data_IF_930289153430
#
_entry.id   IF_930289153430
#
_cell.length_a   1.000
_cell.length_b   1.000
_cell.length_c   1.000
_cell.angle_alpha   90.00
_cell.angle_beta   90.00
_cell.angle_gamma   90.00
#
_symmetry.space_group_name_H-M   'P 1'
#
loop_
_entity.id
_entity.type
_entity.pdbx_description
1 polymer ?
#
# COMPACT_ATOMS: atom_id res chain seq x y z
N UNK A 1 11.25 -28.91 -2.69
CA UNK A 1 12.45 -27.63 -2.29
C UNK A 1 12.26 -26.25 -2.19
N UNK A 2 11.67 -25.64 -1.59
CA UNK A 2 11.78 -24.24 -1.99
C UNK A 2 12.32 -23.45 -2.20
N UNK A 3 12.10 -22.49 -3.86
CA UNK A 3 12.91 -22.00 -4.96
C UNK A 3 13.49 -20.77 -3.65
N UNK A 4 14.78 -20.59 -3.15
CA UNK A 4 14.65 -18.95 -2.51
C UNK A 4 15.51 -17.97 -3.88
N UNK A 5 14.00 -16.62 -3.99
CA UNK A 5 14.75 -16.05 -5.17
C UNK A 5 15.86 -14.78 -4.38
N UNK A 6 16.77 -14.83 -4.90
CA UNK A 6 18.22 -13.87 -4.80
C UNK A 6 17.51 -12.86 -4.69
N UNK A 7 16.58 -12.32 -5.80
CA UNK A 7 16.78 -10.60 -5.41
C UNK A 7 15.93 -10.17 -4.49
N UNK A 8 14.92 -10.96 -4.08
CA UNK A 8 13.51 -11.02 -2.98
C UNK A 8 14.99 -11.14 -1.52
N UNK A 9 15.62 -11.87 -1.45
CA UNK A 9 16.11 -11.94 -0.17
C UNK A 9 16.82 -11.01 -0.11
N UNK A 10 18.19 -10.79 -0.78
CA UNK A 10 18.84 -9.57 -0.76
C UNK A 10 18.27 -7.91 -0.53
N UNK A 11 17.04 -7.75 -1.03
CA UNK A 11 15.79 -6.63 -0.85
C UNK A 11 15.82 -6.86 0.68
N UNK A 12 15.45 -8.30 1.07
CA UNK A 12 14.97 -8.30 2.48
C UNK A 12 15.92 -7.90 3.42
N UNK A 13 17.73 -8.35 3.28
CA UNK A 13 18.48 -8.24 3.78
C UNK A 13 18.79 -6.64 4.00
N UNK A 14 18.62 -5.85 2.70
CA UNK A 14 18.90 -4.54 2.72
C UNK A 14 18.15 -3.41 3.56
N UNK A 15 16.96 -4.07 4.02
CA UNK A 15 15.94 -3.34 4.69
C UNK A 15 16.57 -3.59 6.74
N UNK A 16 17.47 -4.75 6.66
CA UNK A 16 17.99 -4.79 8.06
C UNK A 16 19.26 -3.81 8.67
N UNK A 17 19.13 -3.20 9.55
CA UNK A 17 20.07 -2.25 9.63
C UNK A 17 21.21 -2.60 10.01
N UNK A 18 22.71 -2.77 9.48
CA UNK A 18 23.92 -3.33 9.62
C UNK A 18 23.65 -4.58 9.41
N UNK A 19 22.91 -5.30 8.80
CA UNK A 19 22.76 -7.10 8.68
C UNK A 19 23.98 -7.04 8.06
N UNK A 20 24.85 -7.32 7.53
CA UNK A 20 26.01 -7.45 7.03
C UNK A 20 27.13 -7.25 7.96
N UNK A 21 26.98 -6.32 9.21
CA UNK A 21 28.00 -6.88 10.33
C UNK A 21 27.70 -7.30 11.11
N UNK A 22 26.30 -8.13 11.15
CA UNK A 22 26.49 -8.88 12.17
C UNK A 22 27.37 -10.12 12.18
N UNK A 23 26.94 -10.79 13.68
CA UNK A 23 27.76 -12.46 13.50
C UNK A 23 26.91 -13.11 12.98
N UNK A 24 27.49 -14.07 12.27
CA UNK A 24 26.64 -15.03 11.62
C UNK A 24 25.90 -15.98 12.27
N UNK A 25 26.27 -15.90 13.52
CA UNK A 25 24.85 -16.66 14.45
C UNK A 25 23.01 -15.58 14.46
N UNK A 26 23.29 -14.74 14.63
CA UNK A 26 22.60 -13.35 15.01
C UNK A 26 21.74 -13.21 13.05
N UNK A 27 22.54 -13.16 12.26
CA UNK A 27 22.25 -13.75 10.64
C UNK A 27 21.19 -14.71 10.33
N UNK A 28 21.34 -15.69 11.09
CA UNK A 28 20.75 -16.99 10.93
C UNK A 28 19.15 -16.15 11.82
N UNK A 29 18.72 -16.04 12.44
CA UNK A 29 17.78 -15.68 13.28
C UNK A 29 17.20 -14.93 12.35
N UNK A 30 17.90 -13.77 11.37
CA UNK A 30 16.78 -13.19 10.00
C UNK A 30 16.69 -13.92 8.99
N UNK A 31 17.19 -14.93 8.61
CA UNK A 31 17.15 -15.86 7.58
C UNK A 31 15.88 -17.21 8.24
N UNK A 32 16.00 -17.26 9.45
CA UNK A 32 14.25 -17.89 10.03
C UNK A 32 13.39 -17.43 9.76
N UNK A 33 13.40 -16.06 10.17
CA UNK A 33 12.44 -14.86 10.13
C UNK A 33 12.11 -14.57 8.53
N UNK A 34 12.97 -14.11 7.90
CA UNK A 34 12.44 -14.17 6.18
C UNK A 34 11.57 -15.69 5.77
N UNK A 35 12.44 -16.87 6.45
CA UNK A 35 11.54 -18.26 5.78
C UNK A 35 10.19 -18.15 6.40
N UNK A 36 10.25 -17.67 7.71
CA UNK A 36 8.91 -18.54 8.18
C UNK A 36 7.91 -17.15 8.27
N UNK A 37 8.13 -15.76 8.23
CA UNK A 37 7.41 -14.78 8.10
C UNK A 37 7.35 -13.91 6.62
N UNK A 38 8.33 -13.90 6.23
CA UNK A 38 8.30 -13.08 4.78
C UNK A 38 7.60 -14.18 3.61
N UNK A 39 8.28 -15.40 3.30
CA UNK A 39 7.71 -16.75 2.96
C UNK A 39 6.75 -17.47 3.19
N UNK A 40 5.97 -17.18 4.85
CA UNK A 40 5.00 -17.84 5.22
C UNK A 40 4.94 -19.50 5.24
N UNK A 41 6.50 -19.72 5.27
CA UNK A 41 6.55 -21.22 5.37
C UNK A 41 5.94 -21.57 6.90
N UNK A 42 5.21 -22.57 7.26
CA UNK A 42 4.82 -22.93 8.73
C UNK A 42 6.02 -23.26 9.31
N UNK A 43 7.25 -24.27 8.98
CA UNK A 43 8.84 -23.98 9.50
C UNK A 43 9.75 -24.22 8.52
N UNK A 44 11.07 -23.98 9.16
CA UNK A 44 12.38 -23.69 8.05
C UNK A 44 13.38 -24.81 8.84
N UNK A 45 14.11 -25.68 8.29
CA UNK A 45 14.98 -26.14 8.41
C UNK A 45 16.61 -25.56 7.88
N UNK A 46 17.72 -25.98 8.74
CA UNK A 46 18.74 -25.77 8.27
C UNK A 46 19.50 -25.79 7.41
N UNK A 47 19.35 -26.53 6.32
CA UNK A 47 19.16 -26.20 4.95
C UNK A 47 18.82 -25.40 4.59
N UNK A 48 17.53 -25.12 4.20
CA UNK A 48 17.05 -23.66 3.97
C UNK A 48 17.83 -22.75 3.93
N UNK A 49 17.81 -22.56 5.48
CA UNK A 49 18.87 -21.06 5.74
C UNK A 49 20.28 -21.34 5.28
N UNK A 50 21.15 -22.36 5.39
CA UNK A 50 22.26 -22.45 4.79
C UNK A 50 21.85 -22.09 3.09
N UNK A 51 20.68 -22.20 2.26
CA UNK A 51 21.07 -21.90 1.12
C UNK A 51 20.46 -20.35 1.08
N UNK A 52 19.87 -19.53 2.18
CA UNK A 52 19.69 -18.36 2.47
C UNK A 52 21.04 -17.39 2.44
N UNK A 53 21.90 -18.18 2.95
CA UNK A 53 23.40 -17.65 3.21
C UNK A 53 24.19 -18.09 2.01
N UNK A 54 24.15 -18.79 1.44
CA UNK A 54 24.57 -19.22 -0.03
C UNK A 54 24.01 -18.41 -1.37
N UNK A 55 22.80 -17.98 -1.53
CA UNK A 55 21.87 -17.03 -2.48
C UNK A 55 22.00 -15.22 -1.83
N UNK A 56 23.00 -14.99 -0.46
CA UNK A 56 23.11 -14.04 -0.38
C UNK A 56 24.60 -13.55 -0.85
N UNK A 57 25.77 -14.26 -1.34
CA UNK A 57 27.25 -14.65 -1.15
C UNK A 57 27.68 -13.94 -0.20
N UNK A 58 27.43 -14.85 1.11
CA UNK A 58 28.03 -14.61 2.70
C UNK A 58 28.13 -16.47 3.00
N UNK A 59 29.23 -16.19 3.25
CA UNK A 59 29.87 -17.45 4.30
C UNK A 59 28.52 -18.01 5.36
N UNK A 60 28.39 -19.49 4.48
CA UNK A 60 27.31 -19.91 6.22
C UNK A 60 27.56 -20.07 7.51
N UNK A 61 26.96 -19.69 8.49
CA UNK A 61 27.35 -20.32 9.95
C UNK A 61 27.74 -22.00 9.63
N UNK A 62 28.52 -22.13 10.37
CA UNK A 62 29.17 -23.56 10.35
C UNK A 62 28.34 -24.17 10.67
N UNK A 63 27.80 -24.07 12.12
CA UNK A 63 26.84 -24.80 12.69
C UNK A 63 25.10 -24.77 12.78
N UNK A 64 24.47 -23.97 11.65
CA UNK A 64 22.91 -23.46 11.87
C UNK A 64 22.32 -24.93 12.70
N UNK A 65 22.25 -25.89 12.63
CA UNK A 65 21.63 -27.04 13.16
C UNK A 65 22.03 -26.98 14.83
N UNK A 66 22.97 -27.21 15.54
CA UNK A 66 23.10 -26.88 16.65
C UNK A 66 22.40 -25.43 17.08
N UNK A 67 23.17 -24.71 16.70
CA UNK A 67 22.80 -23.33 16.86
C UNK A 67 20.81 -23.24 17.39
N UNK A 68 20.22 -23.84 16.02
CA UNK A 68 18.76 -23.93 16.36
C UNK A 68 18.26 -24.52 17.81
N UNK A 69 19.24 -25.72 17.70
CA UNK A 69 18.58 -26.84 19.12
C UNK A 69 18.95 -26.28 20.04
N UNK A 70 20.38 -25.46 20.57
CA UNK A 70 20.87 -24.72 21.62
C UNK A 70 19.15 -23.72 21.78
N UNK A 71 19.00 -22.92 20.72
CA UNK A 71 18.82 -21.74 20.89
C UNK A 71 16.72 -21.60 21.28
N UNK A 72 16.58 -23.66 21.34
CA UNK A 72 14.91 -24.09 21.89
C UNK A 72 14.62 -23.54 22.95
N UNK A 73 15.76 -23.81 23.90
CA UNK A 73 15.08 -23.98 25.22
C UNK A 73 16.37 -22.35 25.96
N UNK A 74 14.78 -21.84 26.41
CA UNK A 74 15.60 -20.47 27.22
C UNK A 74 15.95 -21.03 28.33
N UNK A 75 16.53 -20.06 29.08
CA UNK A 75 17.39 -19.85 30.13
C UNK A 75 16.88 -18.48 30.81
N UNK A 76 16.88 -18.98 32.45
CA UNK A 76 15.97 -17.71 33.11
C UNK A 76 15.86 -16.75 32.94
N UNK A 77 16.90 -15.79 31.93
CA UNK A 77 17.67 -14.60 32.12
C UNK A 77 17.24 -14.32 30.13
N UNK A 78 17.19 -15.31 29.44
CA UNK A 78 16.87 -15.28 28.19
C UNK A 78 16.40 -16.24 27.43
N UNK A 79 14.95 -15.61 26.45
CA UNK A 79 13.98 -16.60 26.38
C UNK A 79 14.02 -16.93 25.16
N UNK A 80 13.45 -18.67 24.84
CA UNK A 80 13.77 -19.03 23.39
C UNK A 80 13.72 -18.16 22.72
N UNK A 81 14.42 -18.41 21.66
CA UNK A 81 14.38 -17.86 20.13
C UNK A 81 13.77 -18.77 19.22
N UNK A 82 14.07 -20.02 19.24
CA UNK A 82 12.92 -20.86 18.63
C UNK A 82 11.69 -21.77 19.20
N UNK A 83 10.74 -22.17 18.44
CA UNK A 83 10.10 -23.36 18.71
C UNK A 83 10.40 -24.50 17.70
N UNK A 84 10.48 -25.70 18.08
CA UNK A 84 10.92 -26.77 17.78
C UNK A 84 9.41 -27.51 17.17
N UNK A 85 8.85 -27.81 16.28
CA UNK A 85 7.74 -28.19 15.46
C UNK A 85 8.69 -29.97 14.75
N UNK A 86 7.61 -30.16 14.46
CA UNK A 86 7.81 -31.58 14.13
C UNK A 86 8.53 -32.06 13.31
N UNK A 87 8.58 -30.97 12.01
CA UNK A 87 9.36 -30.80 10.90
C UNK A 87 10.53 -29.69 10.88
N UNK A 88 10.38 -28.87 11.60
CA UNK A 88 11.59 -28.07 11.80
C UNK A 88 11.32 -26.72 12.83
N UNK A 89 11.68 -25.34 12.72
CA UNK A 89 11.48 -24.25 13.52
C UNK A 89 10.88 -23.18 13.03
N UNK A 90 10.35 -22.75 13.99
CA UNK A 90 9.80 -21.14 13.65
C UNK A 90 10.34 -20.34 14.11
N UNK A 91 10.14 -18.70 14.36
CA UNK A 91 10.35 -17.75 15.08
C UNK A 91 9.70 -18.44 16.80
N UNK A 92 9.78 -18.03 18.36
CA UNK A 92 9.46 -17.56 19.17
C UNK A 92 9.23 -16.28 18.68
N UNK A 93 7.77 -15.85 19.41
CA UNK A 93 7.30 -14.60 19.82
C UNK A 93 8.11 -13.52 20.26
N UNK A 94 8.98 -13.74 21.32
CA UNK A 94 10.16 -12.54 21.57
C UNK A 94 10.84 -11.99 20.41
N UNK A 95 11.67 -13.43 20.00
CA UNK A 95 12.76 -13.03 19.47
C UNK A 95 12.09 -12.24 17.86
N UNK A 96 10.42 -12.58 17.55
CA UNK A 96 10.06 -12.03 16.06
C UNK A 96 9.96 -10.35 16.82
N UNK A 97 9.19 -9.99 17.60
CA UNK A 97 9.20 -8.98 18.05
C UNK A 97 10.53 -7.97 18.21
N UNK A 98 11.73 -8.30 18.56
CA UNK A 98 13.06 -8.13 18.88
C UNK A 98 13.59 -7.81 17.13
N UNK A 99 13.11 -8.99 15.92
CA UNK A 99 14.22 -8.21 14.99
C UNK A 99 12.88 -7.65 14.15
N UNK A 100 11.53 -7.62 14.42
CA UNK A 100 10.89 -6.36 13.90
C UNK A 100 11.20 -4.91 14.15
N UNK A 101 11.72 -4.93 15.15
CA UNK A 101 12.39 -3.69 15.60
C UNK A 101 13.37 -2.81 15.04
N UNK A 102 14.02 -4.08 14.49
CA UNK A 102 15.58 -3.71 13.68
C UNK A 102 15.13 -3.80 12.26
N UNK A 103 14.29 -4.22 11.65
CA UNK A 103 13.69 -4.45 10.54
C UNK A 103 12.97 -2.92 10.13
N UNK A 104 13.96 -2.23 9.25
CA UNK A 104 13.43 -0.94 8.65
C UNK A 104 12.08 -0.68 7.76
N UNK A 105 10.80 0.14 8.30
CA UNK A 105 9.40 -0.31 7.61
C UNK A 105 9.67 0.24 6.09
N UNK A 106 10.58 -0.24 5.88
CA UNK A 106 10.26 -0.33 4.05
C UNK A 106 9.92 -1.89 4.09
N UNK A 107 9.98 -3.09 4.78
CA UNK A 107 9.60 -4.27 4.16
C UNK A 107 7.95 -3.92 4.05
N UNK A 108 7.45 -3.67 5.11
CA UNK A 108 5.75 -3.34 5.11
C UNK A 108 5.51 -2.25 3.58
N UNK A 109 6.11 -1.53 3.69
CA UNK A 109 6.19 -0.83 2.61
C UNK A 109 6.43 -1.38 0.95
N UNK A 110 7.06 -1.87 1.28
CA UNK A 110 7.62 -2.83 -0.40
C UNK A 110 6.29 -3.61 -0.57
N UNK A 111 5.51 -4.46 0.48
CA UNK A 111 4.03 -5.24 0.49
C UNK A 111 3.17 -4.33 0.19
N UNK A 112 2.68 -3.35 0.68
CA UNK A 112 2.19 -2.42 0.33
C UNK A 112 2.08 -1.54 -1.26
N UNK A 113 3.16 -1.32 -1.56
CA UNK A 113 3.62 -0.85 -3.05
C UNK A 113 3.43 -2.25 -4.15
N UNK A 114 3.41 -3.25 -3.90
CA UNK A 114 2.92 -4.32 -4.30
C UNK A 114 1.39 -4.79 -4.44
N UNK A 115 0.55 -4.41 -3.15
CA UNK A 115 -0.96 -4.34 -3.11
C UNK A 115 -1.46 -3.44 -4.16
N UNK A 116 -0.88 -1.61 -4.43
CA UNK A 116 -1.14 -0.86 -4.52
C UNK A 116 -1.07 -1.18 -6.30
N UNK A 117 0.25 -1.60 -6.87
CA UNK A 117 0.79 -1.75 -7.91
C UNK A 117 -0.65 -2.93 -8.65
N UNK A 118 -1.29 -4.17 -7.84
CA UNK A 118 -2.49 -4.82 -8.31
C UNK A 118 -3.79 -4.12 -8.50
N UNK A 119 -3.52 -3.26 -7.65
CA UNK A 119 -4.89 -2.28 -8.39
C UNK A 119 -4.49 -1.82 -10.00
N UNK A 120 -3.75 -1.55 -10.60
CA UNK A 120 -3.19 -0.92 -11.80
C UNK A 120 -3.97 -2.07 -12.79
N UNK A 121 -3.69 -3.40 -12.69
CA UNK A 121 -4.38 -4.62 -13.41
C UNK A 121 -5.82 -4.36 -13.35
N UNK A 122 -6.78 -3.83 -12.87
CA UNK A 122 -7.89 -3.26 -12.90
C UNK A 122 -8.41 -2.41 -13.18
N UNK A 123 -7.62 -1.24 -13.50
CA UNK A 123 -7.56 -0.15 -14.16
C UNK A 123 -7.56 -0.21 -15.93
N UNK A 124 -8.49 -0.64 -16.90
CA UNK A 124 -8.57 -0.76 -18.41
C UNK A 124 -8.34 0.48 -18.98
N UNK A 125 -8.26 2.03 -19.04
CA UNK A 125 -8.21 2.80 -19.10
C UNK A 125 -6.47 2.78 -19.06
N UNK A 126 -6.03 2.92 -20.54
CA UNK A 126 -4.55 3.17 -20.09
C UNK A 126 -4.06 4.49 -20.01
N UNK A 127 -4.91 5.34 -19.91
CA UNK A 127 -4.36 7.29 -20.13
C UNK A 127 -4.42 6.91 -18.57
N UNK A 128 -5.77 6.72 -17.59
CA UNK A 128 -6.33 6.69 -15.98
C UNK A 128 -4.99 5.36 -15.47
N UNK A 129 -4.63 4.63 -15.98
CA UNK A 129 -3.34 3.41 -15.69
C UNK A 129 -2.09 3.92 -15.26
N UNK A 130 -1.73 4.92 -16.82
CA UNK A 130 -0.29 5.27 -16.72
C UNK A 130 -0.24 6.44 -15.12
N UNK A 131 -1.52 7.24 -14.88
CA UNK A 131 -1.81 8.42 -14.27
C UNK A 131 -1.60 7.73 -12.93
N UNK A 132 -2.28 6.77 -12.18
CA UNK A 132 -2.34 6.26 -11.70
C UNK A 132 -1.04 5.41 -10.97
N UNK A 133 -0.37 4.50 -11.88
CA UNK A 133 0.98 4.60 -12.12
C UNK A 133 1.88 5.23 -11.72
N UNK A 134 1.81 6.48 -11.91
CA UNK A 134 2.57 7.99 -11.48
C UNK A 134 2.67 8.20 -9.86
N UNK A 135 1.02 8.25 -9.55
CA UNK A 135 0.81 8.21 -8.06
C UNK A 135 1.41 7.27 -7.49
N UNK A 136 1.40 5.95 -7.92
CA UNK A 136 2.12 5.10 -7.28
C UNK A 136 3.23 5.27 -6.71
N UNK A 137 3.98 5.60 -7.99
CA UNK A 137 5.65 5.65 -7.80
C UNK A 137 5.70 7.05 -6.75
N UNK A 138 5.38 8.25 -6.91
CA UNK A 138 5.19 9.39 -5.83
C UNK A 138 4.97 8.66 -4.31
N UNK A 139 4.25 7.55 -4.39
CA UNK A 139 3.58 7.01 -2.92
C UNK A 139 5.17 6.22 -2.88
N UNK A 140 5.76 5.69 -3.32
CA UNK A 140 6.91 4.92 -3.32
C UNK A 140 7.91 5.30 -2.61
N UNK A 141 8.49 6.89 -3.42
CA UNK A 141 9.49 7.62 -3.02
C UNK A 141 9.02 8.51 -1.59
N UNK A 142 8.11 8.09 -1.18
CA UNK A 142 7.22 8.73 0.28
C UNK A 142 6.83 10.40 -0.30
N UNK A 143 6.56 10.53 -1.10
CA UNK A 143 6.00 12.14 -1.59
C UNK A 143 4.38 11.66 -1.86
N UNK A 144 4.04 11.49 -0.35
CA UNK A 144 2.30 11.25 -0.21
C UNK A 144 1.75 12.32 -0.72
N UNK A 145 2.20 13.87 -0.43
CA UNK A 145 1.48 14.87 -0.69
C UNK A 145 0.62 14.80 -2.55
N UNK A 146 2.08 14.69 -3.34
CA UNK A 146 1.80 14.53 -4.46
C UNK A 146 0.57 13.09 -4.62
N UNK A 147 1.25 12.38 -4.08
CA UNK A 147 0.24 10.94 -4.91
C UNK A 147 -1.34 10.69 -4.14
N UNK A 148 -1.32 11.81 -3.18
CA UNK A 148 -3.11 12.40 -2.74
C UNK A 148 -3.55 13.13 -3.77
N UNK A 149 -2.77 13.88 -4.08
CA UNK A 149 -3.49 15.74 -4.76
C UNK A 149 -3.72 14.39 -6.49
N UNK A 150 -2.50 13.54 -6.90
CA UNK A 150 -2.95 13.13 -8.20
C UNK A 150 -3.92 12.04 -8.48
N UNK A 151 -3.97 11.16 -7.02
CA UNK A 151 -5.10 10.69 -7.35
C UNK A 151 -6.23 10.82 -6.75
N UNK A 152 -6.72 11.82 -6.22
CA UNK A 152 -8.18 12.51 -6.31
C UNK A 152 -8.26 13.57 -7.52
N UNK A 153 -7.36 14.56 -8.30
CA UNK A 153 -7.36 14.68 -9.47
C UNK A 153 -7.82 13.35 -10.91
N UNK A 154 -7.50 12.09 -10.51
CA UNK A 154 -7.61 11.14 -11.02
C UNK A 154 -8.94 10.85 -11.23
N UNK A 155 -9.73 10.49 -9.54
CA UNK A 155 -11.03 10.65 -9.65
C UNK A 155 -11.94 11.62 -9.83
N UNK A 156 -11.59 12.64 -9.59
CA UNK A 156 -13.00 13.41 -10.05
C UNK A 156 -12.76 13.31 -11.77
N UNK A 157 -11.64 13.70 -12.32
CA UNK A 157 -11.90 13.13 -14.02
C UNK A 157 -12.60 12.08 -14.56
N UNK A 158 -12.20 10.91 -13.84
CA UNK A 158 -13.41 9.69 -14.16
C UNK A 158 -14.40 9.99 -13.75
N UNK A 159 -15.19 10.29 -12.92
CA UNK A 159 -16.30 10.82 -12.90
C UNK A 159 -17.09 12.10 -13.68
N UNK A 160 -15.72 12.31 -13.93
CA UNK A 160 -16.65 13.69 -15.08
C UNK A 160 -17.03 12.62 -16.57
N UNK A 161 -15.63 12.04 -16.84
CA UNK A 161 -15.83 11.04 -17.97
C UNK A 161 -16.84 10.04 -18.17
N UNK A 162 -17.12 9.53 -16.52
CA UNK A 162 -18.33 8.84 -16.27
C UNK A 162 -19.67 9.19 -16.52
N UNK A 163 -20.02 10.62 -15.91
CA UNK A 163 -20.74 11.43 -16.02
C UNK A 163 -21.15 11.64 -17.60
N UNK A 164 -20.49 12.57 -18.49
CA UNK A 164 -20.48 12.69 -19.88
C UNK A 164 -20.89 11.70 -20.67
N UNK A 165 -20.36 9.84 -20.60
CA UNK A 165 -20.89 9.17 -21.26
C UNK A 165 -22.25 8.49 -20.81
N UNK A 166 -22.73 8.39 -19.25
CA UNK A 166 -23.82 7.68 -19.15
C UNK A 166 -24.74 8.43 -18.28
N UNK A 167 -24.76 9.32 -17.54
CA UNK A 167 -25.13 10.47 -16.62
C UNK A 167 -25.48 11.66 -16.66
N UNK A 168 -25.40 12.24 -18.23
CA UNK A 168 -25.08 13.30 -18.65
C UNK A 168 -26.72 14.15 -18.43
N UNK A 169 -27.78 13.49 -18.55
CA UNK A 169 -28.90 14.26 -18.44
C UNK A 169 -29.28 14.56 -16.87
N UNK A 170 -29.43 13.15 -16.23
CA UNK A 170 -29.46 12.90 -14.63
C UNK A 170 -28.88 14.42 -13.84
N UNK A 171 -27.12 14.31 -14.42
CA UNK A 171 -26.17 15.65 -13.92
C UNK A 171 -27.03 16.40 -14.12
N UNK A 172 -27.56 16.79 -15.28
CA UNK A 172 -27.74 18.53 -15.81
C UNK A 172 -28.78 18.94 -15.29
N UNK A 173 -29.93 17.53 -15.10
CA UNK A 173 -31.50 17.75 -14.52
C UNK A 173 -30.98 18.33 -12.74
N UNK A 174 -30.15 17.83 -12.15
CA UNK A 174 -29.50 18.82 -11.03
C UNK A 174 -29.10 19.96 -11.01
N UNK A 175 -28.00 19.78 -11.96
CA UNK A 175 -27.19 21.08 -11.64
C UNK A 175 -28.38 22.37 -12.52
N UNK A 176 -29.22 22.03 -13.39
CA UNK A 176 -30.32 22.98 -13.43
C UNK A 176 -30.91 23.48 -12.12
N UNK A 177 -31.30 22.51 -11.31
CA UNK A 177 -32.13 22.83 -9.70
C UNK A 177 -31.33 23.85 -8.91
N UNK A 178 -29.59 24.33 -9.02
CA UNK A 178 -29.08 24.71 -8.48
C UNK A 178 -29.50 26.39 -8.03
N UNK A 179 -29.47 26.56 -6.77
CA UNK A 179 -29.94 27.87 -6.22
C UNK A 179 -28.41 28.46 -5.85
N UNK A 180 -27.15 28.09 -5.98
CA UNK A 180 -25.95 28.43 -5.53
C UNK A 180 -25.67 29.72 -6.49
N UNK A 181 -25.78 30.62 -6.08
CA UNK A 181 -25.42 31.92 -7.31
C UNK A 181 -23.91 31.70 -7.12
N UNK A 182 -23.00 31.51 -7.15
CA UNK A 182 -21.56 31.25 -7.95
C UNK A 182 -21.71 30.11 -8.61
N UNK A 183 -22.40 29.25 -8.88
CA UNK A 183 -22.28 28.63 -10.09
C UNK A 183 -23.34 29.31 -10.74
N UNK A 184 -22.80 29.63 -12.38
CA UNK A 184 -23.38 30.78 -13.36
C UNK A 184 -23.78 29.47 -14.27
N UNK A 185 -23.19 28.11 -14.34
CA UNK A 185 -23.84 27.44 -15.07
C UNK A 185 -25.10 26.51 -15.36
N UNK A 186 -25.63 26.14 -16.01
CA UNK A 186 -26.89 25.20 -15.84
C UNK A 186 -27.13 23.93 -16.66
N UNK A 187 -26.36 23.65 -17.44
CA UNK A 187 -25.87 22.13 -17.91
C UNK A 187 -24.24 22.31 -18.17
N UNK A 188 -23.55 20.89 -18.05
CA UNK A 188 -22.54 20.57 -18.79
C UNK A 188 -22.42 20.00 -20.36
N UNK A 189 -21.77 20.34 -21.25
CA UNK A 189 -21.49 19.13 -22.47
C UNK A 189 -20.38 18.49 -23.02
N UNK A 190 -19.39 19.11 -22.36
CA UNK A 190 -17.95 18.88 -22.64
C UNK A 190 -17.42 18.69 -21.05
N UNK A 191 -15.87 17.93 -21.08
CA UNK A 191 -15.51 18.13 -19.46
C UNK A 191 -14.97 19.44 -18.95
N UNK A 192 -14.52 20.41 -20.24
CA UNK A 192 -14.14 21.73 -19.27
C UNK A 192 -15.39 22.78 -18.60
N UNK A 193 -16.26 22.05 -18.52
CA UNK A 193 -17.18 22.95 -18.43
C UNK A 193 -17.71 22.68 -16.93
N UNK A 194 -16.77 21.34 -16.85
CA UNK A 194 -17.36 20.79 -14.72
C UNK A 194 -16.17 21.77 -13.81
N UNK A 195 -15.09 22.50 -14.74
CA UNK A 195 -14.26 23.50 -13.86
C UNK A 195 -14.94 24.51 -13.60
N UNK A 196 -16.23 24.90 -13.84
CA UNK A 196 -17.22 25.87 -13.85
C UNK A 196 -18.01 25.98 -11.92
N UNK A 197 -17.66 24.49 -11.57
CA UNK A 197 -18.64 23.85 -10.85
C UNK A 197 -17.10 23.12 -9.72
N UNK A 198 -17.58 24.16 -8.19
CA UNK A 198 -16.77 23.66 -6.91
C UNK A 198 -16.58 22.05 -7.05
N UNK A 199 -16.34 21.43 -6.52
CA UNK A 199 -15.70 20.02 -6.48
C UNK A 199 -16.66 19.67 -5.34
N UNK A 200 -16.79 20.35 -4.01
CA UNK A 200 -18.02 19.84 -2.84
C UNK A 200 -19.62 19.78 -4.01
N UNK A 201 -19.52 20.83 -4.55
CA UNK A 201 -20.75 21.03 -5.19
C UNK A 201 -21.15 20.00 -6.50
N UNK A 202 -19.88 19.52 -6.99
CA UNK A 202 -20.03 18.72 -8.07
C UNK A 202 -20.09 17.30 -7.28
N UNK A 203 -19.63 16.80 -6.09
CA UNK A 203 -20.11 15.66 -5.92
C UNK A 203 -21.36 15.72 -5.08
N UNK A 204 -22.03 17.06 -4.67
CA UNK A 204 -23.30 17.06 -4.31
C UNK A 204 -24.51 16.79 -5.19
N UNK A 205 -23.88 17.33 -6.37
CA UNK A 205 -25.03 17.53 -7.80
C UNK A 205 -24.60 15.76 -8.33
N UNK A 206 -24.01 14.90 -7.93
CA UNK A 206 -23.57 13.59 -7.94
C UNK A 206 -24.76 12.80 -7.48
N UNK A 207 -24.90 13.59 -5.83
CA UNK A 207 -25.46 12.82 -5.37
C UNK A 207 -27.41 13.18 -5.15
N UNK A 208 -27.33 14.18 -5.74
CA UNK A 208 -28.74 14.76 -6.34
C UNK A 208 -29.39 14.46 -7.17
N UNK A 209 -28.53 13.92 -8.52
CA UNK A 209 -28.60 13.40 -9.66
C UNK A 209 -28.64 11.86 -9.06
N UNK A 210 -28.54 10.57 -7.86
CA UNK A 210 -28.57 9.67 -7.64
C UNK A 210 -27.49 9.03 -8.36
N UNK A 211 -26.47 9.64 -9.01
CA UNK A 211 -25.33 8.95 -10.06
C UNK A 211 -24.51 8.11 -9.19
N UNK A 212 -24.83 8.44 -7.38
CA UNK A 212 -23.65 8.00 -7.15
C UNK A 212 -24.28 8.20 -5.02
N UNK A 213 -24.12 6.85 -4.47
CA UNK A 213 -24.60 6.76 -3.16
C UNK A 213 -24.59 7.93 -2.08
N UNK A 214 -24.86 7.57 -0.94
CA UNK A 214 -24.81 8.21 0.05
C UNK A 214 -23.19 8.36 0.92
N UNK A 215 -23.25 6.34 0.56
CA UNK A 215 -21.91 5.91 1.26
C UNK A 215 -20.56 6.67 0.26
N UNK A 216 -20.58 6.47 -1.05
CA UNK A 216 -19.59 6.88 -1.86
C UNK A 216 -19.68 8.68 -1.44
N UNK A 217 -20.52 9.57 -1.70
CA UNK A 217 -20.34 10.64 -1.51
C UNK A 217 -19.59 11.13 -0.17
N UNK A 218 -20.16 10.24 1.04
CA UNK A 218 -19.25 10.80 2.53
C UNK A 218 -17.85 10.46 2.08
N UNK A 219 -17.58 9.20 1.61
CA UNK A 219 -15.94 9.17 0.98
C UNK A 219 -15.43 10.37 0.38
N UNK A 220 -15.93 10.76 -0.64
CA UNK A 220 -15.73 11.58 -1.81
C UNK A 220 -15.78 12.90 -0.73
N UNK A 221 -16.63 13.36 -0.16
CA UNK A 221 -16.42 14.68 0.97
C UNK A 221 -15.39 14.57 1.98
N UNK A 222 -15.16 13.40 2.86
CA UNK A 222 -13.69 13.18 3.42
C UNK A 222 -12.61 13.08 2.70
N UNK A 223 -12.32 12.10 1.47
CA UNK A 223 -11.07 12.84 0.75
C UNK A 223 -10.51 14.06 0.29
N UNK A 224 -11.90 14.99 0.04
CA UNK A 224 -11.69 15.94 -0.83
C UNK A 224 -11.39 17.11 0.82
N UNK A 225 -11.92 16.49 1.68
CA UNK A 225 -11.09 17.64 2.61
C UNK A 225 -9.63 17.35 3.37
N UNK A 226 -9.35 16.21 2.81
CA UNK A 226 -7.80 15.71 3.10
C UNK A 226 -7.19 16.17 2.25
N UNK A 227 -7.48 16.18 1.08
CA UNK A 227 -6.31 16.35 0.24
C UNK A 227 -6.87 18.30 -0.15
N UNK A 228 -7.52 18.45 0.37
CA UNK A 228 -7.53 20.12 0.49
C UNK A 228 -6.45 20.73 1.55
N UNK A 229 -6.39 19.57 2.29
CA UNK A 229 -5.08 20.22 3.50
C UNK A 229 -3.74 19.45 2.93
N UNK A 230 -3.89 19.09 2.18
CA UNK A 230 -2.44 18.07 2.02
C UNK A 230 -2.26 18.91 0.58
N UNK A 231 -2.99 19.70 -0.40
CA UNK A 231 -2.63 20.59 -1.57
C UNK A 231 -1.74 21.52 -0.94
N UNK A 232 -1.77 22.77 0.04
CA UNK A 232 -1.16 23.77 0.59
C UNK A 232 0.38 23.05 1.45
N UNK A 233 1.11 24.18 1.41
CA UNK A 233 2.35 24.05 2.48
C UNK A 233 1.27 23.96 3.71
N UNK A 234 1.80 22.78 4.53
CA UNK A 234 0.78 23.03 5.96
C UNK A 234 1.81 21.98 7.03
N UNK A 235 1.66 22.34 8.33
CA UNK A 235 2.89 21.64 9.07
C UNK A 235 1.71 20.25 9.69
N UNK A 236 1.01 19.52 8.54
CA UNK A 236 0.38 18.42 9.72
C UNK A 236 1.36 17.23 8.28
N UNK A 237 2.41 16.14 8.83
CA UNK A 237 2.45 14.90 8.33
C UNK A 237 1.52 13.91 7.92
N UNK A 238 1.83 14.01 6.67
CA UNK A 238 1.18 12.51 6.04
C UNK A 238 1.82 11.30 6.12
N UNK A 239 1.67 9.96 6.72
CA UNK A 239 1.70 9.05 6.76
C UNK A 239 1.46 7.94 5.93
N UNK A 240 2.39 7.20 5.45
CA UNK A 240 2.35 6.31 4.60
C UNK A 240 0.80 5.38 4.72
N UNK A 241 -0.10 4.99 5.53
CA UNK A 241 -1.37 4.36 5.77
C UNK A 241 -2.77 5.51 5.29
N UNK A 242 -2.22 6.51 5.68
CA UNK A 242 -3.09 7.13 5.76
C UNK A 242 -3.08 8.14 3.56
N UNK A 243 -2.23 7.66 3.35
CA UNK A 243 -1.94 7.56 1.87
C UNK A 243 -2.34 6.26 1.40
N UNK A 244 -1.74 4.70 1.46
CA UNK A 244 -2.60 3.65 1.25
C UNK A 244 -3.84 4.25 0.80
N UNK A 245 -4.55 4.21 2.31
CA UNK A 245 -6.04 4.33 2.53
C UNK A 245 -6.93 5.29 1.40
N UNK A 246 -6.05 6.21 0.96
CA UNK A 246 -6.43 7.42 0.49
C UNK A 246 -6.45 6.43 -0.93
N UNK A 247 -5.73 5.70 -1.60
CA UNK A 247 -5.59 5.24 -2.65
C UNK A 247 -6.51 4.37 -3.02
N UNK A 248 -6.80 3.15 -1.71
CA UNK A 248 -7.71 2.19 -1.86
C UNK A 248 -8.89 2.52 -2.00
N UNK A 249 -9.49 3.02 -1.41
CA UNK A 249 -10.81 3.77 -1.47
C UNK A 249 -11.38 4.60 -2.29
N UNK A 250 -10.52 5.63 -2.83
CA UNK A 250 -10.89 6.36 -4.21
C UNK A 250 -10.63 4.98 -5.20
N UNK A 251 -9.66 4.04 -5.54
CA UNK A 251 -9.44 3.37 -6.71
C UNK A 251 -11.17 2.34 -6.26
N UNK A 252 -11.00 1.53 -5.54
CA UNK A 252 -12.20 0.23 -5.15
C UNK A 252 -13.54 0.99 -5.52
N UNK A 253 -13.74 2.02 -4.66
CA UNK A 253 -15.22 2.79 -4.35
C UNK A 253 -15.67 3.68 -5.58
N UNK A 254 -14.37 4.08 -6.47
CA UNK A 254 -14.98 4.90 -7.31
C UNK A 254 -14.69 4.79 -8.44
N UNK A 255 -13.07 4.25 -8.86
CA UNK A 255 -12.68 4.13 -10.55
C UNK A 255 -13.20 2.92 -10.97
N UNK A 256 -12.92 1.73 -9.83
CA UNK A 256 -13.37 0.39 -10.65
C UNK A 256 -14.85 -0.15 -9.94
N UNK A 257 -16.15 1.23 -9.85
CA UNK A 257 -17.00 1.03 -9.69
C UNK A 257 -17.80 2.01 -10.81
N UNK A 258 -17.26 2.90 -11.17
CA UNK A 258 -18.27 4.11 -11.80
C UNK A 258 -17.35 3.71 -13.11
N UNK A 259 -17.60 2.50 -13.90
CA UNK A 259 -17.28 2.40 -15.53
C UNK A 259 -17.53 2.85 -16.67
N UNK A 260 -17.24 3.26 -17.92
CA UNK A 260 -17.71 4.15 -19.05
C UNK A 260 -16.84 3.44 -20.21
#
# INVERSE_FOLDING_TARGET
MIEINKIELNSFLDNIKGFFDLKSADQVDYFVYYLTIEKNLAVTQATAIRECFLKSDISPYSNISQYLIKNVRGKEKNPPKFLKIKDGYQLHRSLRSALEQNIEKKVIKAKVSKDLRELLTHVNNPIENEFLKEAINCFEISAYRATVVMVWNLTIDHLFEYILKNELSSFNFALAKNTDKRIKITSVSKKDDFSEIPENKFIEFCRSANIISNDIRKILDTKLGIRNSYAHPSNIKIIESKATEFIEDLVNNVILKYKY
#
